data_IF_680165642186
#
_entry.id   IF_680165642186
#
_cell.length_a   1.000
_cell.length_b   1.000
_cell.length_c   1.000
_cell.angle_alpha   90.00
_cell.angle_beta   90.00
_cell.angle_gamma   90.00
#
_symmetry.space_group_name_H-M   'P 1'
#
loop_
_entity.id
_entity.type
_entity.pdbx_description
1 polymer ?
#
# COMPACT_ATOMS: atom_id res chain seq x y z
N UNK A 1 14.70 1.38 20.08
CA UNK A 1 14.70 0.32 19.30
C UNK A 1 13.27 0.09 18.04
N UNK A 2 13.42 0.30 16.77
CA UNK A 2 12.79 0.71 15.68
C UNK A 2 12.54 -0.81 15.45
N UNK A 3 11.03 -0.98 15.35
CA UNK A 3 9.39 -1.82 15.07
C UNK A 3 9.52 -1.80 13.74
N UNK A 4 9.18 -3.38 12.80
CA UNK A 4 8.48 -3.11 11.72
C UNK A 4 7.19 -2.62 11.95
N UNK A 5 6.32 -1.93 11.04
CA UNK A 5 5.12 -1.31 10.73
C UNK A 5 4.16 -2.14 10.33
N UNK A 6 4.39 -3.12 10.09
CA UNK A 6 3.36 -4.30 9.11
C UNK A 6 3.13 -5.51 10.41
N UNK A 7 4.59 -5.97 10.88
CA UNK A 7 4.50 -7.33 12.00
C UNK A 7 5.01 -6.42 13.49
N UNK A 8 5.60 -5.85 13.77
CA UNK A 8 5.88 -5.38 15.48
C UNK A 8 7.02 -6.30 15.66
N UNK A 9 7.87 -6.41 14.41
CA UNK A 9 8.78 -7.23 14.89
C UNK A 9 10.27 -6.55 15.09
N UNK A 10 11.12 -6.81 15.93
CA UNK A 10 12.09 -5.52 15.88
C UNK A 10 12.73 -5.36 14.70
N UNK A 11 13.38 -4.40 13.88
CA UNK A 11 14.67 -4.36 12.97
C UNK A 11 15.87 -4.51 13.42
N UNK A 12 16.69 -5.32 12.48
CA UNK A 12 18.28 -5.30 12.92
C UNK A 12 19.11 -4.42 12.02
N UNK A 13 18.93 -4.35 10.74
CA UNK A 13 19.72 -3.54 9.38
C UNK A 13 19.32 -2.08 9.35
N UNK A 14 20.34 -1.12 9.74
CA UNK A 14 19.94 -0.18 9.14
C UNK A 14 18.72 0.25 7.92
N UNK A 15 19.21 -0.79 6.97
CA UNK A 15 18.35 -0.28 5.77
C UNK A 15 16.57 -0.12 6.15
N UNK A 16 16.12 -1.49 7.33
CA UNK A 16 15.55 -2.05 7.58
C UNK A 16 14.58 -0.54 8.53
N UNK A 17 15.21 -0.29 9.57
CA UNK A 17 14.88 0.64 10.14
C UNK A 17 14.91 2.08 9.54
N UNK A 18 15.39 2.21 8.34
CA UNK A 18 14.82 3.39 7.23
C UNK A 18 13.65 3.34 6.90
N UNK A 19 13.82 2.46 5.51
CA UNK A 19 12.46 1.82 5.46
C UNK A 19 11.01 1.72 6.17
N UNK A 20 10.84 1.17 7.80
CA UNK A 20 10.36 0.77 8.65
C UNK A 20 9.71 -0.42 8.34
N UNK A 21 10.64 -1.22 7.86
CA UNK A 21 9.49 -2.59 7.07
C UNK A 21 10.86 -3.71 7.36
N UNK A 22 11.08 -4.95 8.00
CA UNK A 22 11.55 -5.79 7.67
C UNK A 22 11.23 -6.22 6.13
N UNK A 23 12.90 -6.99 5.62
CA UNK A 23 12.94 -7.33 3.64
C UNK A 23 11.38 -8.14 3.64
N UNK A 24 10.84 -8.98 4.36
CA UNK A 24 9.49 -9.70 3.64
C UNK A 24 8.31 -8.70 3.99
N UNK A 25 8.21 -8.03 5.18
CA UNK A 25 6.94 -7.15 4.98
C UNK A 25 6.94 -5.85 4.08
N UNK A 26 8.22 -5.34 4.06
CA UNK A 26 8.03 -4.26 2.58
C UNK A 26 7.87 -5.06 1.22
N UNK A 27 8.09 -5.84 0.70
CA UNK A 27 7.62 -6.93 -0.42
C UNK A 27 6.18 -6.86 -0.35
N UNK A 28 5.86 -7.43 0.67
CA UNK A 28 4.40 -7.77 0.74
C UNK A 28 3.61 -6.40 0.73
N UNK A 29 3.99 -4.89 1.23
CA UNK A 29 3.39 -3.90 1.40
C UNK A 29 3.07 -3.20 0.17
N UNK A 30 4.46 -3.45 -0.82
CA UNK A 30 4.80 -3.11 -1.92
C UNK A 30 3.77 -3.57 -2.73
N UNK A 31 3.08 -5.19 -2.63
CA UNK A 31 2.47 -5.74 -3.87
C UNK A 31 1.44 -5.66 -3.31
N UNK A 32 1.05 -5.32 -1.90
CA UNK A 32 -0.51 -4.31 -1.55
C UNK A 32 -0.78 -3.22 -1.90
N UNK A 33 0.28 -2.28 -2.05
CA UNK A 33 -0.06 -0.95 -2.54
C UNK A 33 -0.22 -0.38 -4.30
N UNK A 34 0.70 -1.73 -5.16
CA UNK A 34 0.40 -1.86 -6.29
C UNK A 34 -0.54 -2.47 -6.94
N UNK A 35 -1.58 -3.57 -6.11
CA UNK A 35 -2.92 -3.88 -5.84
C UNK A 35 -3.61 -2.76 -5.76
N UNK A 36 -3.50 -1.84 -4.80
CA UNK A 36 -4.51 -0.73 -4.31
C UNK A 36 -4.74 0.29 -5.83
N UNK A 37 -3.27 0.51 -6.02
CA UNK A 37 -3.28 1.32 -7.15
C UNK A 37 -3.88 0.53 -8.32
N UNK A 38 -3.79 -0.51 -8.70
CA UNK A 38 -4.92 -1.18 -9.92
C UNK A 38 -6.36 -0.80 -9.73
N UNK A 39 -6.88 -0.91 -8.62
CA UNK A 39 -8.23 -0.80 -8.31
C UNK A 39 -8.73 0.67 -8.02
N UNK A 40 -7.63 1.64 -7.99
CA UNK A 40 -8.27 3.06 -7.84
C UNK A 40 -9.05 3.45 -8.87
N UNK A 41 -9.95 4.01 -8.66
CA UNK A 41 -10.51 4.82 -9.49
C UNK A 41 -10.56 6.34 -9.20
N UNK A 42 -10.63 7.25 -10.11
CA UNK A 42 -11.06 9.02 -9.59
C UNK A 42 -12.45 9.11 -9.27
N UNK A 43 -12.73 10.26 -8.59
CA UNK A 43 -13.67 10.84 -8.72
C UNK A 43 -14.82 10.76 -9.96
N UNK A 44 -14.04 11.47 -10.78
CA UNK A 44 -14.47 11.71 -12.06
C UNK A 44 -14.70 10.39 -12.82
N UNK A 45 -14.05 9.19 -13.14
CA UNK A 45 -14.40 7.97 -13.28
C UNK A 45 -15.93 7.53 -12.90
N UNK A 46 -15.63 7.94 -11.60
CA UNK A 46 -17.17 7.46 -10.47
C UNK A 46 -18.44 7.89 -11.13
N UNK A 47 -18.24 10.08 -11.02
CA UNK A 47 -19.29 10.10 -11.58
C UNK A 47 -19.46 10.04 -13.16
N UNK A 48 -18.53 9.83 -14.15
CA UNK A 48 -18.93 9.44 -14.92
C UNK A 48 -19.40 7.73 -16.04
N UNK A 49 -19.48 7.28 -14.65
CA UNK A 49 -19.90 5.72 -14.74
C UNK A 49 -21.28 5.76 -14.09
N UNK A 50 -21.63 6.87 -13.20
CA UNK A 50 -22.62 7.17 -12.26
C UNK A 50 -24.06 7.66 -14.08
N UNK A 51 -23.21 8.13 -14.46
CA UNK A 51 -24.29 9.78 -15.73
C UNK A 51 -24.65 8.51 -16.80
N UNK A 52 -23.72 7.51 -17.21
CA UNK A 52 -23.60 6.05 -18.10
C UNK A 52 -25.07 5.48 -17.78
N UNK A 53 -24.85 5.17 -16.02
CA UNK A 53 -26.40 4.26 -15.79
C UNK A 53 -27.31 5.25 -15.55
N UNK A 54 -27.34 5.69 -15.54
CA UNK A 54 -28.94 6.68 -15.58
C UNK A 54 -29.46 7.18 -17.28
N UNK A 55 -28.47 6.91 -18.05
CA UNK A 55 -28.97 6.67 -19.77
C UNK A 55 -29.92 5.78 -20.08
#
# INVERSE_FOLDING_TARGET
MSICKRCNRPLKTQMSIDTGYGPICKKKHDEAEEEFLKRQITIDDEIAYREKMKA
#
